data_IF_433912142107
#
_entry.id   IF_433912142107
#
_cell.length_a   1.000
_cell.length_b   1.000
_cell.length_c   1.000
_cell.angle_alpha   90.00
_cell.angle_beta   90.00
_cell.angle_gamma   90.00
#
_symmetry.space_group_name_H-M   'P 1'
#
loop_
_entity.id
_entity.type
_entity.pdbx_description
1 polymer ?
#
# COMPACT_ATOMS: atom_id res chain seq x y z
N UNK A 1 -28.66 2.48 -8.13
CA UNK A 1 -28.19 3.34 -7.52
C UNK A 1 -26.63 3.89 -7.54
N UNK A 2 -25.96 4.99 -8.09
CA UNK A 2 -24.37 4.78 -7.95
C UNK A 2 -24.17 5.24 -6.70
N UNK A 3 -23.40 4.48 -5.76
CA UNK A 3 -22.66 4.85 -5.03
C UNK A 3 -21.88 6.09 -4.48
N UNK A 4 -22.36 6.72 -3.19
CA UNK A 4 -21.60 7.94 -3.08
C UNK A 4 -20.27 7.52 -3.45
N UNK A 5 -19.00 8.86 -3.73
CA UNK A 5 -17.83 8.82 -3.78
C UNK A 5 -17.68 8.34 -2.51
N UNK A 6 -16.33 7.38 -2.28
CA UNK A 6 -16.36 7.10 -0.74
C UNK A 6 -14.83 8.52 -0.07
N UNK A 7 -14.39 9.53 -0.91
CA UNK A 7 -13.81 10.54 -0.69
C UNK A 7 -14.51 11.58 -0.88
N UNK A 8 -15.73 11.96 0.22
CA UNK A 8 -17.14 13.08 0.41
C UNK A 8 -16.76 13.65 1.38
N UNK A 9 -15.95 13.33 2.56
CA UNK A 9 -15.21 14.28 3.34
C UNK A 9 -14.18 12.79 4.54
N UNK A 10 -13.17 13.65 5.38
CA UNK A 10 -12.36 13.19 5.95
C UNK A 10 -13.07 11.66 7.22
N UNK A 11 -14.38 12.59 7.65
CA UNK A 11 -14.75 11.93 8.71
C UNK A 11 -15.90 10.23 8.43
N UNK A 12 -16.46 10.66 7.21
CA UNK A 12 -17.23 9.97 6.28
C UNK A 12 -16.09 8.69 6.26
N UNK A 13 -15.13 8.74 5.33
CA UNK A 13 -14.50 7.79 5.01
C UNK A 13 -13.74 7.01 6.19
N UNK A 14 -12.95 7.57 7.17
CA UNK A 14 -13.03 7.01 8.56
C UNK A 14 -13.87 5.91 8.93
N UNK A 15 -15.06 6.40 9.39
CA UNK A 15 -16.43 5.86 9.53
C UNK A 15 -16.60 4.38 8.66
N UNK A 16 -16.70 4.92 7.18
CA UNK A 16 -17.22 3.96 6.28
C UNK A 16 -16.12 2.41 6.64
N UNK A 17 -14.50 2.98 6.58
CA UNK A 17 -13.71 2.46 6.51
C UNK A 17 -13.24 1.41 7.68
N UNK A 18 -14.16 2.04 8.93
CA UNK A 18 -14.13 1.13 10.28
C UNK A 18 -15.13 0.40 10.10
N UNK A 19 -16.41 0.78 9.32
CA UNK A 19 -17.93 -0.01 9.30
C UNK A 19 -17.48 -1.51 8.47
N UNK A 20 -17.27 -1.37 7.26
CA UNK A 20 -16.64 -2.14 6.40
C UNK A 20 -15.83 -3.16 7.26
N UNK A 21 -14.60 -3.05 8.08
CA UNK A 21 -13.78 -3.99 8.48
C UNK A 21 -14.69 -4.93 10.04
N UNK A 22 -15.33 -3.85 10.19
CA UNK A 22 -16.02 -4.54 11.70
C UNK A 22 -17.19 -5.45 11.23
N UNK A 23 -17.95 -5.22 9.67
CA UNK A 23 -18.79 -5.87 9.32
C UNK A 23 -18.07 -7.46 8.59
N UNK A 24 -17.00 -6.93 8.04
CA UNK A 24 -16.20 -8.05 7.25
C UNK A 24 -15.95 -8.97 8.40
N UNK A 25 -15.25 -8.77 9.05
CA UNK A 25 -14.97 -9.42 10.85
C UNK A 25 -16.14 -10.40 11.31
N UNK A 26 -17.29 -9.56 11.30
CA UNK A 26 -18.72 -10.18 11.35
C UNK A 26 -19.47 -11.59 10.60
N UNK A 27 -18.91 -11.29 9.54
CA UNK A 27 -19.32 -11.99 8.50
C UNK A 27 -18.50 -13.21 8.39
N UNK A 28 -17.43 -12.99 8.14
CA UNK A 28 -16.47 -14.09 7.84
C UNK A 28 -15.58 -14.30 9.07
N UNK A 29 -15.48 -15.74 8.53
CA UNK A 29 -14.40 -16.60 9.65
C UNK A 29 -13.27 -16.89 9.85
N UNK A 30 -13.11 -16.45 8.25
CA UNK A 30 -11.45 -17.19 7.89
C UNK A 30 -10.12 -16.55 8.31
N UNK A 31 -8.95 -16.70 8.74
CA UNK A 31 -7.92 -16.29 8.97
C UNK A 31 -7.48 -15.16 8.18
N UNK A 32 -7.13 -15.49 7.24
CA UNK A 32 -6.98 -13.76 6.51
C UNK A 32 -8.10 -12.89 6.61
N UNK A 33 -9.11 -12.70 6.72
CA UNK A 33 -10.09 -11.68 7.29
C UNK A 33 -9.32 -11.40 8.44
N UNK A 34 -9.13 -12.25 9.55
CA UNK A 34 -8.61 -11.98 10.77
C UNK A 34 -7.44 -11.43 10.89
N UNK A 35 -6.44 -11.49 9.85
CA UNK A 35 -5.41 -10.81 10.02
C UNK A 35 -5.63 -9.58 9.10
N UNK A 36 -6.17 -9.60 8.02
CA UNK A 36 -6.52 -7.76 7.38
C UNK A 36 -7.25 -6.75 8.41
N UNK A 37 -8.34 -7.45 8.71
CA UNK A 37 -8.53 -6.60 9.88
C UNK A 37 -7.64 -6.06 11.30
N UNK A 38 -7.46 -7.74 11.76
CA UNK A 38 -6.02 -6.68 12.68
C UNK A 38 -5.08 -6.38 12.26
N UNK A 39 -4.00 -6.18 10.83
CA UNK A 39 -3.66 -5.65 10.48
C UNK A 39 -3.74 -3.90 10.04
N UNK A 40 -4.89 -3.75 9.84
CA UNK A 40 -5.67 -2.17 9.77
C UNK A 40 -6.13 -1.52 11.00
N UNK A 41 -7.01 -2.63 12.04
CA UNK A 41 -6.62 -2.17 13.62
C UNK A 41 -5.15 -1.51 14.19
N UNK A 42 -4.26 -2.29 14.18
CA UNK A 42 -3.05 -1.89 14.61
C UNK A 42 -2.31 -0.72 13.86
N UNK A 43 -2.93 -0.36 12.71
CA UNK A 43 -2.44 1.05 12.47
C UNK A 43 -2.63 2.19 12.60
N UNK A 44 -4.35 2.27 13.12
CA UNK A 44 -4.63 3.73 13.85
C UNK A 44 -5.26 3.22 15.03
N UNK A 45 -4.81 4.35 16.05
CA UNK A 45 -5.45 4.00 17.16
C UNK A 45 -7.11 3.83 17.36
N UNK A 46 -7.74 5.32 16.61
CA UNK A 46 -9.46 5.05 16.68
C UNK A 46 -9.60 3.75 16.29
N UNK A 47 -8.98 3.09 15.19
CA UNK A 47 -9.46 1.84 14.60
C UNK A 47 -9.32 0.45 15.79
N UNK A 48 -8.34 0.61 16.65
CA UNK A 48 -7.81 -0.04 17.88
C UNK A 48 -8.82 -0.14 18.51
N UNK A 49 -8.84 1.07 19.23
CA UNK A 49 -10.01 1.27 20.31
C UNK A 49 -11.79 0.25 19.60
N UNK A 50 -12.04 0.35 18.59
CA UNK A 50 -13.02 0.47 18.09
C UNK A 50 -12.92 -1.01 17.62
N UNK A 51 -12.19 -1.94 17.32
CA UNK A 51 -11.62 -3.37 16.80
C UNK A 51 -11.08 -4.20 17.80
N UNK A 52 -10.61 -3.46 18.82
CA UNK A 52 -9.59 -4.76 19.29
C UNK A 52 -10.70 -5.60 20.44
N UNK A 53 -11.69 -4.87 21.18
CA UNK A 53 -12.53 -6.30 21.42
C UNK A 53 -13.55 -7.42 21.13
N UNK A 54 -13.47 -7.15 19.65
CA UNK A 54 -13.95 -8.08 18.57
C UNK A 54 -13.03 -9.15 17.77
N UNK A 55 -11.92 -8.03 17.84
CA UNK A 55 -10.88 -9.27 17.09
C UNK A 55 -10.44 -9.91 18.17
N UNK A 56 -10.46 -9.21 19.50
CA UNK A 56 -9.82 -10.48 20.33
C UNK A 56 -10.55 -11.64 21.00
N UNK A 57 -12.12 -11.96 20.56
CA UNK A 57 -13.27 -12.27 21.20
C UNK A 57 -12.97 -13.43 19.88
N UNK A 58 -12.67 -12.90 18.09
CA UNK A 58 -12.57 -13.86 17.07
C UNK A 58 -10.72 -14.23 17.36
N UNK A 59 -10.02 -13.44 17.81
CA UNK A 59 -9.02 -14.49 18.41
C UNK A 59 -8.96 -15.87 19.03
N UNK A 60 -9.68 -15.80 19.83
CA UNK A 60 -9.69 -16.72 21.10
C UNK A 60 -10.70 -18.15 20.34
N UNK A 61 -11.73 -18.14 19.30
CA UNK A 61 -12.36 -18.27 18.63
C UNK A 61 -11.49 -19.28 17.58
N UNK A 62 -10.56 -18.90 17.05
CA UNK A 62 -9.69 -19.13 15.67
C UNK A 62 -8.79 -20.48 16.56
N UNK A 63 -7.90 -19.34 17.35
CA UNK A 63 -7.05 -19.88 18.37
C UNK A 63 -7.42 -21.59 19.02
N UNK A 64 -9.10 -21.76 19.17
CA UNK A 64 -9.31 -22.50 20.05
C UNK A 64 -9.55 -23.58 18.72
N UNK A 65 -10.30 -23.25 17.50
CA UNK A 65 -10.47 -24.06 16.44
C UNK A 65 -9.28 -25.02 15.59
N UNK A 66 -8.42 -23.93 15.77
CA UNK A 66 -7.04 -24.38 14.71
C UNK A 66 -6.31 -24.88 16.28
N UNK A 67 -6.37 -24.78 17.13
CA UNK A 67 -5.78 -26.00 18.03
C UNK A 67 -6.13 -27.71 18.18
N UNK A 68 -7.62 -27.39 18.29
CA UNK A 68 -8.43 -28.52 18.12
C UNK A 68 -8.09 -29.50 16.53
N UNK A 69 -8.40 -28.53 15.65
CA UNK A 69 -7.86 -29.70 14.06
C UNK A 69 -6.33 -29.46 14.41
N UNK A 70 -5.42 -29.37 14.67
CA UNK A 70 -4.30 -29.71 14.59
C UNK A 70 -3.98 -31.06 15.60
N UNK A 71 -5.12 -31.15 17.15
CA UNK A 71 -5.02 -32.41 17.95
C UNK A 71 -5.12 -33.23 17.29
N UNK A 72 -6.83 -33.56 16.49
CA UNK A 72 -7.44 -34.16 15.62
C UNK A 72 -6.88 -34.56 14.48
N UNK A 73 -5.82 -34.00 14.11
CA UNK A 73 -5.11 -34.52 12.98
C UNK A 73 -5.78 -33.92 11.78
N UNK A 74 -6.62 -33.53 12.09
CA UNK A 74 -7.79 -32.85 10.53
C UNK A 74 -6.93 -31.49 9.98
N UNK A 75 -7.27 -31.74 8.62
CA UNK A 75 -6.84 -30.72 7.86
C UNK A 75 -7.66 -29.52 8.03
N UNK A 76 -6.41 -28.34 7.66
CA UNK A 76 -6.91 -27.03 7.89
C UNK A 76 -7.27 -26.37 6.62
N UNK A 77 -8.34 -25.97 6.63
CA UNK A 77 -8.99 -25.63 4.84
C UNK A 77 -8.21 -23.52 4.96
N UNK A 78 -7.76 -23.11 4.93
CA UNK A 78 -6.81 -22.17 5.33
C UNK A 78 -5.81 -22.16 4.48
N UNK A 79 -5.75 -20.85 3.88
CA UNK A 79 -4.25 -20.42 3.09
C UNK A 79 -2.69 -21.07 3.97
N UNK A 80 -1.86 -21.43 3.95
CA UNK A 80 -0.31 -21.86 4.24
C UNK A 80 -0.16 -20.36 4.74
N UNK A 81 -0.24 -19.39 4.16
CA UNK A 81 0.71 -18.14 4.80
C UNK A 81 -0.14 -17.07 5.50
N UNK A 82 -1.56 -17.60 5.84
CA UNK A 82 -2.54 -17.12 6.66
C UNK A 82 -2.15 -17.99 7.77
N UNK A 83 -2.47 -19.25 7.88
CA UNK A 83 -2.32 -20.39 9.46
C UNK A 83 -0.76 -19.66 9.59
N UNK A 84 0.71 -19.78 9.21
CA UNK A 84 1.90 -19.27 9.75
C UNK A 84 1.52 -17.99 9.86
N UNK A 85 0.93 -16.84 9.74
CA UNK A 85 1.01 -15.26 10.39
C UNK A 85 -0.21 -15.47 11.64
N UNK A 86 -1.13 -16.22 11.23
CA UNK A 86 -1.90 -16.84 12.45
C UNK A 86 -1.46 -17.29 13.71
N UNK A 87 -0.32 -18.08 13.29
CA UNK A 87 0.34 -19.08 14.84
C UNK A 87 1.17 -17.81 15.16
N UNK A 88 1.85 -17.07 14.43
CA UNK A 88 3.05 -16.06 14.86
C UNK A 88 2.45 -15.17 16.14
N UNK A 89 0.70 -15.13 15.49
CA UNK A 89 0.23 -13.55 16.28
C UNK A 89 -0.34 -14.48 17.54
N UNK A 90 -0.80 -15.75 17.31
CA UNK A 90 -0.86 -16.96 18.73
C UNK A 90 0.30 -16.71 19.79
N UNK A 91 1.36 -16.81 18.91
CA UNK A 91 2.92 -16.88 19.90
C UNK A 91 3.41 -15.94 20.06
N UNK A 92 2.65 -14.41 20.03
CA UNK A 92 3.03 -13.18 20.30
C UNK A 92 1.69 -13.06 21.11
N UNK A 93 0.56 -13.59 21.41
CA UNK A 93 -0.41 -13.45 22.18
C UNK A 93 -1.30 -12.28 21.46
N UNK A 94 -2.50 -12.16 21.56
CA UNK A 94 -3.11 -10.81 20.92
C UNK A 94 -2.88 -9.94 21.71
N UNK A 95 -3.18 -10.02 23.04
CA UNK A 95 -2.83 -8.40 24.17
C UNK A 95 -1.60 -7.71 24.28
N UNK A 96 -0.44 -8.49 23.14
CA UNK A 96 1.08 -7.99 22.84
C UNK A 96 1.10 -7.44 21.60
N UNK A 97 0.37 -7.53 21.32
CA UNK A 97 0.26 -7.13 19.36
C UNK A 97 0.27 -5.35 19.67
N UNK A 98 1.20 -5.06 19.43
CA UNK A 98 1.48 -3.51 19.30
C UNK A 98 0.63 -2.95 18.76
N UNK A 99 0.28 -1.69 18.69
CA UNK A 99 0.14 -0.43 17.87
C UNK A 99 1.58 -0.20 16.52
N UNK A 100 1.08 0.12 15.62
CA UNK A 100 1.97 1.04 15.23
C UNK A 100 2.77 1.63 15.49
N UNK A 101 4.46 1.67 15.32
CA UNK A 101 5.02 2.94 15.78
C UNK A 101 5.84 3.95 14.83
N UNK A 102 5.90 5.27 14.69
CA UNK A 102 6.26 6.13 14.02
C UNK A 102 7.24 7.20 14.52
N UNK A 103 8.59 7.74 13.65
CA UNK A 103 9.04 8.61 14.14
C UNK A 103 9.76 9.23 13.51
N UNK A 104 10.56 10.68 13.26
CA UNK A 104 11.32 11.32 12.45
C UNK A 104 12.65 10.75 12.53
N UNK A 105 13.20 10.42 10.89
CA UNK A 105 15.02 10.55 11.33
C UNK A 105 15.28 11.71 10.37
N UNK A 106 15.76 12.54 10.64
CA UNK A 106 16.30 13.44 9.71
C UNK A 106 14.69 14.13 9.32
N UNK A 107 15.06 13.98 7.69
CA UNK A 107 13.76 14.53 6.86
C UNK A 107 12.82 13.35 6.38
N UNK A 108 13.18 11.75 7.10
CA UNK A 108 12.27 10.72 6.68
C UNK A 108 11.71 10.28 7.62
N UNK A 109 10.57 9.76 7.41
CA UNK A 109 9.65 9.30 8.27
C UNK A 109 9.69 7.74 8.29
N UNK A 110 9.95 7.10 9.64
CA UNK A 110 10.33 5.60 9.89
C UNK A 110 9.38 5.27 10.85
N UNK A 111 9.10 4.17 10.67
CA UNK A 111 7.46 3.52 11.05
C UNK A 111 7.68 1.84 10.85
N UNK A 112 7.69 1.30 12.11
CA UNK A 112 7.54 -0.05 12.65
C UNK A 112 6.28 -0.45 13.11
N UNK A 113 5.32 -1.50 12.37
CA UNK A 113 4.32 -2.31 12.59
C UNK A 113 5.05 -3.33 12.58
N UNK A 114 4.30 -4.04 14.23
CA UNK A 114 4.86 -5.34 14.28
C UNK A 114 3.57 -6.90 13.61
N UNK A 115 2.65 -6.27 13.48
CA UNK A 115 1.67 -7.12 12.35
C UNK A 115 2.03 -7.29 10.93
N UNK A 116 2.23 -5.87 10.09
CA UNK A 116 3.09 -6.22 8.83
C UNK A 116 3.90 -6.62 8.88
N UNK A 117 5.36 -6.69 10.29
CA UNK A 117 6.61 -7.98 9.95
C UNK A 117 6.21 -9.08 9.70
N UNK A 118 4.64 -9.58 10.01
CA UNK A 118 4.83 -10.97 10.07
C UNK A 118 4.25 -11.37 8.35
N UNK A 119 4.42 -10.29 7.70
CA UNK A 119 3.62 -10.31 6.21
C UNK A 119 4.49 -12.01 5.77
N UNK A 120 4.24 -12.80 5.09
CA UNK A 120 4.93 -13.45 4.11
C UNK A 120 5.99 -12.55 2.84
N UNK A 121 7.01 -13.06 2.98
CA UNK A 121 7.70 -12.73 1.65
C UNK A 121 7.53 -12.34 0.75
N UNK A 122 7.50 -11.35 -0.07
CA UNK A 122 7.02 -11.12 -1.63
C UNK A 122 7.84 -12.10 -2.50
N UNK A 123 7.98 -13.37 -2.66
CA UNK A 123 8.70 -14.02 -4.14
C UNK A 123 8.41 -13.05 -5.48
N UNK A 124 9.19 -11.63 -5.30
CA UNK A 124 9.42 -10.64 -6.32
C UNK A 124 10.69 -11.04 -7.33
N UNK A 125 11.21 -12.27 -7.48
CA UNK A 125 12.21 -12.69 -8.06
C UNK A 125 12.17 -12.72 -9.94
N UNK A 126 10.85 -11.93 -9.87
CA UNK A 126 11.05 -11.73 -11.72
C UNK A 126 11.54 -10.22 -12.21
N UNK A 127 12.54 -11.37 -13.29
CA UNK A 127 13.56 -9.97 -13.82
C UNK A 127 12.64 -8.91 -14.48
N UNK A 128 12.94 -8.15 -14.53
CA UNK A 128 12.60 -6.64 -15.24
C UNK A 128 12.82 -7.02 -16.55
N UNK A 129 11.78 -6.35 -17.48
CA UNK A 129 11.92 -6.88 -19.05
C UNK A 129 11.48 -5.34 -19.81
N UNK A 130 10.22 -5.21 -19.31
CA UNK A 130 9.88 -3.76 -20.24
C UNK A 130 8.78 -3.50 -18.80
N UNK A 131 8.49 -1.96 -18.71
CA UNK A 131 7.30 -1.71 -18.09
C UNK A 131 6.18 -1.90 -18.36
N UNK A 132 5.74 -2.41 -19.66
CA UNK A 132 4.38 -2.83 -20.21
C UNK A 132 4.17 -4.41 -20.20
N UNK A 133 4.00 -4.72 -19.48
CA UNK A 133 3.76 -6.26 -19.50
C UNK A 133 1.85 -6.67 -19.65
N UNK A 134 1.65 -7.49 -20.51
CA UNK A 134 0.36 -8.11 -20.12
C UNK A 134 -0.28 -8.44 -19.32
N UNK A 135 -1.55 -8.43 -19.12
CA UNK A 135 -2.29 -9.00 -17.79
C UNK A 135 -2.51 -10.45 -18.03
N UNK A 136 -2.44 -10.93 -16.90
CA UNK A 136 -2.28 -12.32 -16.72
C UNK A 136 -3.50 -12.98 -15.91
N UNK A 137 -4.57 -13.65 -15.99
CA UNK A 137 -5.81 -13.62 -14.92
C UNK A 137 -5.27 -14.67 -14.80
N UNK A 138 -4.29 -15.83 -14.90
CA UNK A 138 -3.70 -16.84 -14.41
C UNK A 138 -3.11 -16.18 -13.16
N UNK A 139 -2.21 -15.37 -13.08
CA UNK A 139 -1.40 -14.37 -11.98
C UNK A 139 -2.69 -13.92 -10.99
N UNK A 140 -2.24 -13.32 -10.17
CA UNK A 140 -2.95 -12.32 -9.12
C UNK A 140 -3.39 -11.27 -9.52
N UNK A 141 -4.54 -10.77 -9.31
CA UNK A 141 -5.46 -10.02 -9.72
C UNK A 141 -6.78 -9.42 -8.38
N UNK A 142 -7.27 -8.25 -8.83
CA UNK A 142 -8.21 -7.69 -8.06
C UNK A 142 -9.81 -8.34 -8.13
N UNK A 143 -9.62 -9.31 -9.50
CA UNK A 143 -10.87 -10.13 -9.74
C UNK A 143 -11.13 -11.28 -9.53
N UNK A 144 -9.91 -11.82 -8.46
CA UNK A 144 -10.04 -13.35 -7.96
C UNK A 144 -11.31 -13.33 -6.84
N UNK A 145 -12.36 -14.62 -6.83
CA UNK A 145 -13.49 -14.26 -6.32
C UNK A 145 -13.42 -14.02 -4.77
N UNK A 146 -12.02 -14.74 -4.34
CA UNK A 146 -11.86 -14.62 -2.48
C UNK A 146 -11.60 -13.33 -1.92
N UNK A 147 -11.21 -12.53 -3.18
CA UNK A 147 -11.34 -10.53 -2.82
C UNK A 147 -12.21 -10.16 -2.40
N UNK A 148 -13.51 -10.54 -3.55
CA UNK A 148 -14.35 -10.20 -3.06
C UNK A 148 -15.32 -9.08 -1.93
N UNK A 149 -14.96 -10.42 -0.77
CA UNK A 149 -15.18 -9.76 1.05
C UNK A 149 -14.55 -8.30 1.14
N UNK A 150 -13.06 -8.32 0.16
CA UNK A 150 -11.95 -7.59 1.08
C UNK A 150 -11.94 -5.95 -0.13
N UNK A 151 -13.70 -5.88 -0.36
CA UNK A 151 -13.83 -4.72 -1.05
C UNK A 151 -14.76 -3.88 -0.20
N UNK A 152 -13.96 -2.85 -0.11
CA UNK A 152 -14.50 -1.55 0.87
C UNK A 152 -15.53 -0.90 0.37
N UNK A 153 -15.56 -0.22 -1.25
CA UNK A 153 -16.71 0.20 -1.64
C UNK A 153 -16.04 0.17 -3.34
N UNK A 154 -17.18 0.42 -4.17
CA UNK A 154 -17.57 -0.10 -5.18
C UNK A 154 -18.40 1.19 -6.43
N UNK A 155 -18.28 1.48 -7.45
CA UNK A 155 -18.65 2.84 -7.95
C UNK A 155 -18.28 3.96 -9.07
N UNK A 156 -18.89 4.69 -9.15
CA UNK A 156 -18.61 5.08 -10.06
C UNK A 156 -17.62 6.81 -9.36
N UNK A 157 -16.40 6.86 -10.10
CA UNK A 157 -15.33 7.63 -9.21
C UNK A 157 -14.56 8.68 -10.79
N UNK A 158 -14.81 10.04 -10.45
CA UNK A 158 -14.33 10.21 -11.83
C UNK A 158 -14.25 10.22 -12.66
N UNK A 159 -16.04 9.45 -13.36
CA UNK A 159 -16.16 8.99 -14.65
C UNK A 159 -15.52 7.75 -14.98
N UNK A 160 -14.78 6.97 -13.87
CA UNK A 160 -14.72 5.36 -14.14
C UNK A 160 -15.15 4.82 -13.00
N UNK A 161 -15.59 3.60 -13.37
CA UNK A 161 -16.37 2.51 -12.50
C UNK A 161 -15.12 1.99 -11.60
N UNK A 162 -14.79 2.09 -10.35
CA UNK A 162 -14.14 1.84 -9.59
C UNK A 162 -13.98 0.94 -8.24
N UNK A 163 -13.48 -0.41 -8.10
CA UNK A 163 -13.37 -1.31 -7.14
C UNK A 163 -12.07 -0.50 -6.10
N UNK A 164 -12.88 -0.79 -4.77
CA UNK A 164 -11.51 -0.07 -3.57
C UNK A 164 -11.73 -1.07 -2.84
N UNK A 165 -10.58 -2.26 -2.55
CA UNK A 165 -10.29 -2.69 -1.50
C UNK A 165 -9.70 -2.25 -0.65
N UNK A 166 -10.04 -3.09 0.62
CA UNK A 166 -8.20 -2.80 1.43
C UNK A 166 -7.15 -3.28 1.27
N UNK A 167 -6.00 -2.42 1.98
CA UNK A 167 -5.00 -3.44 1.85
C UNK A 167 -5.01 -4.86 3.28
N UNK A 168 -4.54 -5.90 2.91
CA UNK A 168 -4.32 -6.73 3.94
C UNK A 168 -3.00 -6.42 5.19
N UNK A 169 -2.39 -5.84 4.05
CA UNK A 169 -0.49 -5.43 5.29
C UNK A 169 -0.32 -4.01 5.07
N UNK A 170 -1.42 -2.96 5.60
CA UNK A 170 -1.41 -1.54 5.52
C UNK A 170 0.10 -0.71 6.22
N UNK A 171 0.20 -0.09 5.03
CA UNK A 171 1.73 0.87 5.49
C UNK A 171 1.33 2.49 5.44
N UNK A 172 0.38 2.65 5.63
CA UNK A 172 -0.52 4.40 5.57
C UNK A 172 -2.04 4.17 5.66
N UNK A 173 -1.88 5.54 6.52
CA UNK A 173 -3.45 5.45 7.05
C UNK A 173 -4.72 5.71 5.99
N UNK A 174 -5.39 4.89 6.45
CA UNK A 174 -6.79 4.45 5.31
C UNK A 174 -6.57 3.79 3.92
N UNK A 175 -5.47 2.92 4.32
CA UNK A 175 -4.97 2.30 3.22
C UNK A 175 -5.69 1.70 2.02
N UNK A 176 -6.11 1.83 0.98
CA UNK A 176 -6.92 1.09 -0.39
C UNK A 176 -6.04 0.58 -1.45
N UNK A 177 -6.70 -0.06 -1.73
CA UNK A 177 -6.43 -0.14 -3.89
C UNK A 177 -7.63 0.16 -4.25
N UNK A 178 -7.18 1.25 -5.03
CA UNK A 178 -8.06 1.11 -6.10
C UNK A 178 -7.83 1.13 -7.68
N UNK A 179 -8.70 0.10 -8.06
CA UNK A 179 -8.62 -0.23 -9.29
C UNK A 179 -9.86 0.14 -9.80
N UNK A 180 -9.13 1.15 -11.32
CA UNK A 180 -10.45 1.33 -12.26
C UNK A 180 -10.38 0.40 -13.09
N UNK A 181 -12.04 0.54 -13.57
CA UNK A 181 -12.39 -0.09 -14.66
C UNK A 181 -11.99 -1.31 -14.66
N UNK A 182 -12.42 -2.40 -13.46
CA UNK A 182 -11.79 -3.83 -13.17
C UNK A 182 -12.03 -4.75 -14.08
N UNK A 183 -12.92 -4.80 -14.58
CA UNK A 183 -13.44 -5.40 -15.68
C UNK A 183 -12.95 -5.25 -17.04
N UNK A 184 -11.86 -4.27 -17.14
CA UNK A 184 -10.94 -4.17 -18.30
C UNK A 184 -9.75 -5.07 -18.07
N UNK A 185 -9.21 -5.55 -16.50
CA UNK A 185 -7.97 -6.32 -16.84
C UNK A 185 -7.04 -5.36 -17.39
N UNK A 186 -7.11 -4.19 -17.13
CA UNK A 186 -5.59 -3.39 -17.11
C UNK A 186 -4.65 -4.26 -17.31
N UNK A 187 -3.46 -3.91 -17.68
CA UNK A 187 -2.15 -4.37 -16.84
C UNK A 187 -1.59 -3.38 -16.07
N UNK A 188 -0.86 -3.78 -14.98
CA UNK A 188 -0.24 -2.53 -14.50
C UNK A 188 0.33 -1.88 -15.20
N UNK A 189 0.19 -0.78 -15.74
CA UNK A 189 0.44 0.26 -16.60
C UNK A 189 -0.40 1.11 -17.20
N UNK A 190 0.84 2.39 -17.09
CA UNK A 190 -0.18 3.94 -16.65
C UNK A 190 -0.43 4.22 -18.28
N UNK A 191 -1.63 4.80 -18.35
CA UNK A 191 -2.51 4.87 -19.75
C UNK A 191 -2.73 6.22 -19.65
N UNK A 192 -2.35 7.68 -20.45
CA UNK A 192 -2.79 9.20 -20.24
C UNK A 192 -4.17 8.99 -19.68
N UNK A 193 -5.21 8.17 -19.92
CA UNK A 193 -6.37 8.00 -19.64
C UNK A 193 -6.36 7.90 -17.74
N UNK A 194 -6.00 6.62 -17.11
CA UNK A 194 -5.92 6.27 -16.23
C UNK A 194 -4.49 7.26 -15.51
N UNK A 195 -4.04 8.07 -15.74
CA UNK A 195 -3.18 8.78 -15.06
C UNK A 195 -3.98 10.61 -15.03
N UNK A 196 -5.04 10.49 -16.03
CA UNK A 196 -5.63 11.55 -16.14
C UNK A 196 -7.20 11.30 -14.85
N UNK A 197 -7.42 10.10 -15.22
CA UNK A 197 -8.05 9.96 -13.38
C UNK A 197 -7.39 9.62 -12.54
N UNK A 198 -6.90 9.47 -12.26
CA UNK A 198 -5.98 9.63 -10.94
C UNK A 198 -5.62 10.55 -10.18
N UNK A 199 -5.29 12.06 -11.50
CA UNK A 199 -5.20 13.40 -11.18
C UNK A 199 -6.67 14.05 -10.89
N UNK A 200 -7.05 13.71 -11.35
CA UNK A 200 -8.97 14.19 -11.13
C UNK A 200 -9.20 13.27 -10.00
N UNK A 201 -9.19 12.77 -9.66
CA UNK A 201 -9.28 11.83 -8.19
C UNK A 201 -8.75 12.70 -6.86
N UNK A 202 -7.60 12.93 -7.20
CA UNK A 202 -6.83 13.91 -6.30
C UNK A 202 -7.43 15.38 -6.19
N UNK A 203 -7.86 15.57 -7.34
CA UNK A 203 -7.94 17.33 -7.46
C UNK A 203 -9.41 17.65 -6.74
N UNK A 204 -10.48 16.47 -6.91
CA UNK A 204 -11.71 16.96 -6.42
C UNK A 204 -12.29 15.89 -5.33
N UNK A 205 -11.47 15.40 -4.52
CA UNK A 205 -11.31 14.52 -3.25
C UNK A 205 -11.85 15.74 -1.87
N UNK A 206 -12.89 15.59 -1.54
CA UNK A 206 -13.18 16.74 -0.60
C UNK A 206 -12.35 15.93 1.22
N UNK A 207 -11.43 14.89 0.88
CA UNK A 207 -11.12 14.17 1.57
C UNK A 207 -9.34 15.28 2.06
N UNK A 208 -8.78 15.82 2.94
CA UNK A 208 -7.84 16.49 3.17
C UNK A 208 -6.59 15.47 3.16
N UNK A 209 -5.79 15.74 2.83
CA UNK A 209 -4.36 14.91 2.59
C UNK A 209 -4.79 13.57 1.77
N UNK A 210 -5.53 13.09 0.97
CA UNK A 210 -5.93 12.18 0.29
C UNK A 210 -4.49 12.34 -1.08
N UNK A 211 -4.03 11.12 -0.91
CA UNK A 211 -2.99 10.75 -1.93
C UNK A 211 -3.26 9.44 -2.80
N UNK A 212 -2.38 9.48 -3.82
CA UNK A 212 -2.17 7.81 -4.32
C UNK A 212 -1.08 7.70 -5.08
N UNK A 213 -0.88 6.83 -4.18
CA UNK A 213 0.51 6.29 -4.46
C UNK A 213 0.97 5.06 -6.22
N UNK A 214 1.58 5.31 -6.89
CA UNK A 214 1.51 4.09 -8.03
C UNK A 214 2.97 3.08 -7.85
N UNK A 215 2.90 1.98 -8.33
CA UNK A 215 4.23 1.08 -9.01
C UNK A 215 4.03 1.25 -10.25
N UNK A 216 5.11 1.54 -11.07
CA UNK A 216 5.36 0.89 -12.37
C UNK A 216 5.72 -0.88 -12.26
N UNK A 217 5.42 -1.38 -13.37
CA UNK A 217 6.41 -2.50 -13.32
C UNK A 217 7.78 -2.10 -13.26
N UNK A 218 8.67 -3.17 -12.64
CA UNK A 218 10.30 -3.30 -12.34
C UNK A 218 10.41 -1.94 -11.09
N UNK A 219 9.15 -1.36 -10.49
CA UNK A 219 9.21 -0.11 -9.73
C UNK A 219 8.28 -0.79 -7.80
N UNK A 220 8.91 -1.82 -7.85
CA UNK A 220 8.32 -2.37 -6.51
C UNK A 220 6.25 -2.70 -7.02
N UNK A 221 5.89 -2.46 -8.07
CA UNK A 221 4.45 -3.29 -8.31
C UNK A 221 4.83 -4.78 -8.44
N UNK A 222 3.36 -5.52 -7.62
CA UNK A 222 3.74 -6.60 -7.24
C UNK A 222 2.56 -7.67 -7.33
N UNK A 223 1.44 -7.27 -8.33
CA UNK A 223 0.33 -7.23 -8.89
C UNK A 223 -0.20 -7.01 -10.30
N UNK A 224 -0.34 -7.89 -11.44
CA UNK A 224 -0.59 -7.62 -12.66
C UNK A 224 -1.40 -6.68 -13.30
N UNK A 225 -2.28 -6.66 -12.73
CA UNK A 225 -3.55 -5.58 -12.45
C UNK A 225 -3.36 -4.22 -12.19
N UNK A 226 -3.87 -3.02 -12.94
CA UNK A 226 -3.58 -1.84 -12.47
C UNK A 226 -4.12 -1.70 -11.66
N UNK A 227 -3.96 -0.95 -10.59
CA UNK A 227 -3.74 -0.52 -9.19
C UNK A 227 -3.54 0.70 -8.73
N UNK A 228 -3.74 1.51 -7.75
CA UNK A 228 -3.16 2.71 -6.92
C UNK A 228 -3.31 2.23 -5.96
N UNK A 229 -2.30 3.05 -4.99
CA UNK A 229 -2.49 3.11 -3.07
C UNK A 229 -2.98 3.99 -2.68
N UNK A 230 -4.13 3.92 -2.42
CA UNK A 230 -4.80 5.59 -1.68
C UNK A 230 -4.74 5.19 -0.19
N UNK A 231 -4.34 6.63 0.03
CA UNK A 231 -3.81 6.87 1.39
C UNK A 231 -4.33 8.26 1.90
N UNK A 232 -4.65 8.16 3.22
CA UNK A 232 -4.88 10.19 3.56
C UNK A 232 -3.74 10.23 4.64
N UNK A 233 -3.19 11.37 4.35
CA UNK A 233 -1.85 12.39 5.03
C UNK A 233 -2.20 12.90 6.14
N UNK A 234 -1.98 12.84 7.24
CA UNK A 234 -2.22 13.74 8.45
C UNK A 234 -1.12 14.68 8.55
N UNK A 235 0.31 14.25 7.43
CA UNK A 235 1.34 15.46 7.34
C UNK A 235 2.01 15.00 6.16
N UNK A 236 2.38 16.04 5.39
CA UNK A 236 3.15 16.01 3.59
C UNK A 236 4.16 14.73 4.28
N UNK A 237 4.10 13.65 3.01
CA UNK A 237 5.29 12.98 3.02
C UNK A 237 6.87 13.89 2.59
N UNK A 238 7.76 12.82 3.02
CA UNK A 238 8.92 13.59 3.12
C UNK A 238 9.42 14.18 1.64
N UNK A 239 9.19 13.66 0.80
CA UNK A 239 8.87 13.99 -0.67
C UNK A 239 8.02 15.15 -1.38
N UNK A 240 7.21 15.70 0.17
CA UNK A 240 6.90 16.93 -0.17
C UNK A 240 7.31 18.52 0.22
N UNK A 241 8.09 17.44 1.49
CA UNK A 241 8.75 18.72 2.17
C UNK A 241 9.27 19.70 1.57
N UNK A 242 9.63 21.05 1.78
CA UNK A 242 9.82 21.93 0.72
C UNK A 242 11.42 22.28 0.77
N UNK A 243 12.00 21.74 1.66
CA UNK A 243 13.42 21.63 1.76
C UNK A 243 13.97 21.45 0.29
N UNK A 244 13.53 20.54 -0.32
CA UNK A 244 14.09 19.56 -1.50
C UNK A 244 13.88 20.38 -2.91
N UNK A 245 14.89 20.11 -3.55
CA UNK A 245 14.91 20.98 -4.88
C UNK A 245 13.74 21.18 -6.00
N UNK A 246 12.84 19.89 -5.85
CA UNK A 246 11.82 19.55 -6.63
C UNK A 246 10.70 20.27 -6.56
N UNK A 247 10.89 20.58 -4.99
CA UNK A 247 9.83 21.69 -4.38
C UNK A 247 10.06 23.40 -4.37
N UNK A 248 11.21 23.80 -4.92
CA UNK A 248 11.62 24.77 -4.66
C UNK A 248 12.88 25.26 -3.83
N UNK A 249 13.19 24.16 -2.66
CA UNK A 249 14.49 24.83 -1.74
C UNK A 249 15.59 24.08 -2.37
N UNK A 250 16.74 23.82 -1.18
CA UNK A 250 17.85 24.02 -1.15
C UNK A 250 18.20 22.50 -1.59
N UNK A 251 17.79 21.65 -0.53
CA UNK A 251 18.16 20.42 0.10
C UNK A 251 18.43 19.59 -1.75
N UNK A 252 19.32 18.97 -1.50
CA UNK A 252 18.92 17.58 -2.86
C UNK A 252 17.94 16.61 -2.18
N UNK A 253 17.58 15.80 -3.19
CA UNK A 253 16.87 14.46 -2.87
C UNK A 253 17.69 13.15 -2.97
N UNK A 254 17.84 12.26 -2.67
CA UNK A 254 18.61 11.22 -3.00
C UNK A 254 18.54 10.37 -4.60
N UNK A 255 17.52 10.86 -5.04
CA UNK A 255 16.98 10.24 -6.47
C UNK A 255 16.65 11.64 -7.14
N UNK A 256 16.53 11.49 -8.30
CA UNK A 256 15.82 12.07 -8.99
C UNK A 256 14.34 12.45 -8.98
N UNK A 257 13.89 13.11 -8.29
CA UNK A 257 12.46 13.35 -8.29
C UNK A 257 12.23 14.95 -9.10
N UNK A 258 10.90 14.87 -9.53
CA UNK A 258 9.84 15.54 -10.50
C UNK A 258 9.00 16.27 -9.80
N UNK A 259 8.37 17.15 -9.58
CA UNK A 259 6.87 17.94 -9.06
C UNK A 259 6.72 18.64 -10.48
N UNK A 260 5.34 18.19 -10.69
CA UNK A 260 4.53 18.95 -11.80
C UNK A 260 3.19 19.67 -10.77
N UNK A 261 2.26 20.32 -11.32
CA UNK A 261 1.79 20.81 -11.30
C UNK A 261 0.48 21.07 -12.55
N UNK A 262 0.81 20.68 -13.38
CA UNK A 262 0.23 20.98 -14.50
C UNK A 262 0.21 19.14 -15.18
N UNK A 263 -0.70 18.93 -15.28
CA UNK A 263 -1.58 17.02 -15.68
C UNK A 263 -0.75 16.96 -17.07
N UNK A 264 -0.90 17.60 -17.79
CA UNK A 264 -0.24 17.66 -19.13
C UNK A 264 1.26 17.53 -19.57
N UNK A 265 1.97 18.25 -18.74
CA UNK A 265 3.65 18.19 -18.87
C UNK A 265 3.69 17.21 -17.84
N UNK A 266 2.94 16.62 -16.78
CA UNK A 266 3.40 15.54 -16.12
C UNK A 266 3.14 14.33 -16.97
N UNK A 267 2.00 13.90 -17.95
CA UNK A 267 2.00 12.64 -18.66
C UNK A 267 3.77 12.62 -19.87
N UNK A 268 3.82 14.25 -20.43
CA UNK A 268 5.00 14.19 -21.17
C UNK A 268 6.44 13.38 -20.93
N UNK A 269 5.90 13.78 -19.51
CA UNK A 269 7.25 13.35 -18.35
C UNK A 269 7.29 12.08 -18.47
N UNK A 270 6.26 11.54 -18.02
CA UNK A 270 5.97 10.12 -18.13
C UNK A 270 5.86 8.95 -19.79
N UNK A 271 5.80 9.79 -20.53
CA UNK A 271 5.81 9.14 -21.70
C UNK A 271 7.24 8.81 -22.05
N UNK A 272 8.05 9.90 -22.01
CA UNK A 272 9.54 9.54 -22.00
C UNK A 272 10.35 9.06 -21.37
N UNK A 273 9.36 8.42 -20.00
CA UNK A 273 9.96 7.23 -19.12
C UNK A 273 9.74 5.80 -19.74
N UNK A 274 8.21 5.92 -20.62
CA UNK A 274 7.65 4.58 -21.29
C UNK A 274 8.85 4.21 -22.74
N UNK A 275 8.89 5.50 -23.30
CA UNK A 275 9.81 5.41 -24.27
C UNK A 275 11.23 4.86 -24.09
N UNK A 276 11.37 4.94 -22.63
CA UNK A 276 13.01 4.04 -22.58
C UNK A 276 13.00 2.81 -21.86
N UNK A 277 11.50 2.77 -21.14
CA UNK A 277 11.30 1.44 -20.15
C UNK A 277 11.67 1.94 -19.09
N UNK A 278 11.88 3.04 -18.30
CA UNK A 278 12.61 3.25 -16.91
C UNK A 278 11.69 3.39 -15.81
N UNK A 279 11.91 2.14 -14.72
CA UNK A 279 11.00 1.98 -13.94
C UNK A 279 10.38 3.70 -13.11
N UNK A 280 9.41 3.81 -12.54
CA UNK A 280 9.37 4.87 -11.54
C UNK A 280 7.89 4.48 -11.09
N UNK A 281 8.10 5.63 -9.87
CA UNK A 281 6.99 5.44 -8.49
C UNK A 281 6.68 6.95 -8.62
N UNK A 282 4.88 6.72 -8.61
CA UNK A 282 4.35 8.34 -8.65
C UNK A 282 3.65 8.58 -7.02
N UNK A 283 3.37 10.30 -6.69
CA UNK A 283 2.77 10.25 -5.70
C UNK A 283 1.76 11.33 -6.08
N UNK A 284 0.49 11.46 -6.54
CA UNK A 284 -0.57 12.04 -6.46
C UNK A 284 -0.88 12.70 -5.28
N UNK A 285 -1.18 14.28 -5.33
CA UNK A 285 -2.00 14.79 -3.83
C UNK A 285 -2.70 15.67 -4.75
N UNK A 286 -3.65 16.43 -3.99
CA UNK A 286 -4.30 17.78 -4.55
C UNK A 286 -3.35 18.35 -4.83
N UNK A 287 -3.58 19.49 -6.61
CA UNK A 287 -2.61 20.09 -7.33
C UNK A 287 -1.35 19.50 -7.66
N UNK A 288 -0.88 18.36 -7.20
CA UNK A 288 0.52 17.79 -8.10
C UNK A 288 0.49 16.84 -8.06
N UNK A 289 1.69 16.35 -8.65
CA UNK A 289 2.08 14.80 -8.56
C UNK A 289 3.73 14.36 -8.96
N UNK A 290 4.57 14.21 -7.66
CA UNK A 290 5.75 13.99 -7.68
C UNK A 290 6.13 12.48 -8.35
N UNK A 291 6.95 12.86 -9.51
CA UNK A 291 7.54 11.13 -9.84
C UNK A 291 9.51 11.03 -9.60
N UNK A 292 9.41 10.00 -9.38
CA UNK A 292 10.61 9.11 -9.25
C UNK A 292 10.77 8.15 -9.56
N UNK A 293 12.00 8.47 -11.04
CA UNK A 293 12.56 7.76 -11.91
C UNK A 293 13.52 6.96 -11.03
N UNK A 294 13.49 5.49 -11.42
CA UNK A 294 14.68 5.02 -10.37
C UNK A 294 14.81 3.57 -11.18
N UNK A 295 16.09 2.96 -11.19
CA UNK A 295 16.35 1.46 -11.12
C UNK A 295 15.56 0.50 -11.34
N UNK A 296 14.97 -0.30 -12.31
CA UNK A 296 14.35 -2.00 -11.86
C UNK A 296 14.54 -1.87 -10.34
N UNK A 297 13.83 -3.61 -9.68
CA UNK A 297 14.00 -3.56 -8.63
C UNK A 297 14.61 -4.88 -8.67
N UNK A 298 15.51 -5.28 -9.73
CA UNK A 298 16.17 -6.39 -9.56
C UNK A 298 17.87 -5.94 -10.44
N UNK A 299 18.49 -4.83 -10.42
CA UNK A 299 19.16 -3.73 -10.83
C UNK A 299 20.26 -4.60 -9.51
N UNK A 300 21.27 -5.15 -10.39
CA UNK A 300 22.63 -5.07 -9.55
C UNK A 300 23.09 -4.65 -7.96
N UNK A 301 23.21 -3.66 -7.97
CA UNK A 301 23.33 -2.39 -7.15
C UNK A 301 22.61 -2.93 -6.03
N UNK A 302 21.46 -3.29 -6.30
CA UNK A 302 20.23 -3.73 -5.15
C UNK A 302 20.50 -4.46 -3.91
N UNK A 303 20.32 -4.83 -2.57
CA UNK A 303 20.56 -5.93 -1.89
C UNK A 303 19.05 -6.09 -1.58
N UNK A 304 19.07 -7.37 -0.79
CA UNK A 304 17.25 -8.17 -1.31
C UNK A 304 16.92 -7.22 0.24
N UNK A 305 17.38 -6.62 1.14
CA UNK A 305 16.51 -5.79 1.67
C UNK A 305 15.80 -4.47 1.08
N UNK A 306 16.45 -3.83 0.27
CA UNK A 306 15.75 -2.77 -0.30
C UNK A 306 15.18 -2.99 -1.84
N UNK A 307 15.24 -4.16 -2.91
CA UNK A 307 14.72 -4.81 -3.94
C UNK A 307 13.35 -4.29 -3.95
N UNK A 308 12.41 -4.54 -3.33
CA UNK A 308 11.09 -4.43 -2.56
C UNK A 308 10.98 -2.96 -2.30
N UNK A 309 11.44 -2.21 -2.66
CA UNK A 309 10.77 -0.78 -1.55
C UNK A 309 9.88 -0.33 -3.49
N UNK A 310 9.09 0.21 -3.16
CA UNK A 310 8.12 0.71 -3.68
C UNK A 310 7.51 2.17 -3.32
N UNK A 311 6.70 3.11 -3.90
CA UNK A 311 6.37 4.40 -3.89
C UNK A 311 6.60 5.08 -2.27
N UNK A 312 5.98 4.25 -1.51
CA UNK A 312 6.20 4.76 -0.32
C UNK A 312 7.64 5.15 0.31
N UNK A 313 8.76 4.19 0.21
CA UNK A 313 10.02 4.41 0.69
C UNK A 313 10.27 5.28 -0.35
N UNK A 314 10.32 5.52 -1.66
CA UNK A 314 10.69 6.26 -2.27
C UNK A 314 9.88 7.81 -2.49
N UNK A 315 8.71 7.99 -1.40
CA UNK A 315 8.36 9.30 -1.16
C UNK A 315 9.17 9.80 0.40
N UNK A 316 10.33 8.40 0.71
CA UNK A 316 10.91 8.98 2.42
C UNK A 316 10.20 8.64 3.52
N UNK A 317 8.89 7.78 3.29
CA UNK A 317 8.11 6.90 4.43
C UNK A 317 8.66 5.20 4.14
N UNK A 318 9.17 4.75 5.25
CA UNK A 318 9.61 3.48 5.23
C UNK A 318 9.29 2.83 6.87
N UNK A 319 8.49 1.58 6.35
CA UNK A 319 8.29 0.43 7.32
C UNK A 319 9.76 -0.65 7.39
N UNK A 320 9.95 -1.00 8.57
CA UNK A 320 10.85 -1.61 9.10
C UNK A 320 9.95 -2.89 10.02
N UNK A 321 10.37 -3.63 9.75
CA UNK A 321 9.94 -5.62 10.31
C UNK A 321 10.95 -5.90 11.28
N UNK A 322 11.98 -5.25 12.29
CA UNK A 322 12.07 -5.57 13.57
C UNK A 322 12.41 -4.48 13.86
N UNK A 323 12.33 -4.89 15.21
CA UNK A 323 12.56 -3.21 16.43
C UNK A 323 14.31 -2.92 16.09
N UNK A 324 14.73 -3.70 15.98
CA UNK A 324 16.24 -3.55 15.82
C UNK A 324 16.56 -2.30 14.37
N UNK A 325 16.44 -2.95 13.74
CA UNK A 325 15.89 -2.11 12.41
C UNK A 325 15.32 -0.68 12.23
N UNK A 326 14.34 -0.62 13.67
CA UNK A 326 13.33 0.28 13.72
C UNK A 326 14.70 1.06 14.19
N UNK A 327 14.85 0.95 15.67
CA UNK A 327 15.61 1.83 16.58
C UNK A 327 17.38 2.00 15.51
N UNK A 328 18.02 1.41 15.32
CA UNK A 328 18.65 1.67 14.33
C UNK A 328 18.94 2.37 13.35
N UNK A 329 17.74 2.59 12.86
CA UNK A 329 17.32 3.78 11.17
C UNK A 329 18.26 5.09 11.45
N UNK A 330 18.99 5.26 10.63
CA UNK A 330 19.53 6.30 10.40
C UNK A 330 19.35 7.19 9.43
N UNK A 331 19.27 8.33 9.37
CA UNK A 331 19.20 9.67 8.25
C UNK A 331 20.06 9.24 7.15
N UNK A 332 20.90 9.36 7.12
CA UNK A 332 22.21 8.85 6.43
C UNK A 332 22.15 7.77 5.37
N UNK A 333 21.95 6.85 6.05
CA UNK A 333 21.60 5.54 5.59
C UNK A 333 20.54 5.10 4.74
N UNK A 334 19.43 5.52 5.23
CA UNK A 334 18.12 5.13 3.99
C UNK A 334 18.43 6.55 2.86
N UNK A 335 19.41 7.53 2.98
CA UNK A 335 19.51 8.43 1.74
C UNK A 335 21.00 7.56 1.19
N UNK A 336 21.51 7.01 1.80
CA UNK A 336 22.19 5.97 0.90
C UNK A 336 21.36 4.60 -0.13
N UNK A 337 20.92 4.32 0.84
CA UNK A 337 19.45 3.26 0.30
C UNK A 337 19.08 3.66 -0.97
N UNK A 338 18.10 4.87 -0.40
CA UNK A 338 17.76 5.55 -1.88
C UNK A 338 18.70 5.58 -3.02
N UNK A 339 19.99 6.12 -2.95
CA UNK A 339 20.87 6.61 -4.01
C UNK A 339 21.23 5.55 -4.63
N UNK A 340 21.23 4.26 -4.34
CA UNK A 340 21.02 2.82 -4.92
C UNK A 340 20.00 3.17 -6.47
N UNK A 341 19.00 3.78 -6.05
CA UNK A 341 18.08 3.57 -7.06
C UNK A 341 18.55 4.53 -8.29
N UNK A 342 19.36 5.48 -8.43
CA UNK A 342 19.41 6.08 -9.34
C UNK A 342 19.62 6.20 -10.80
N UNK A 343 19.30 6.35 -11.76
CA UNK A 343 19.48 6.17 -13.00
C UNK A 343 19.84 7.10 -13.95
#
# INVERSE_FOLDING_TARGET
MTASSPFRSLPALEQDFADGLLAMLEKHRGLGVFVLVLANAAYDPRLWERLSPPLAVRHDELATALRNALREGRQIDEPDDDVLVFLKLDAIGFGRVGLMESRRAGPWQVAFNPVRALRPPRISGTAFGALLRPFDGGGFHFNKPFLMKEVLWEGDLAGMHVRMLYNKFPFARLHGLLVPEPLREAPQFLTSESHAWAWEVCATAAVPGLCLGYNSNGAGASVNHLHFQSFVQATPLPIQDARFVHNGGAAPYPLACLRFADRAEAWHALERLHRRDTPYNLVYSQGCMHLVARAPQDAPALNARVRGYGWSEMAGAVTRFSREDYEGFSAAGFADELALFAV
#
